data_IF_538341776314
#
_entry.id   IF_538341776314
#
_cell.length_a   1.000
_cell.length_b   1.000
_cell.length_c   1.000
_cell.angle_alpha   90.00
_cell.angle_beta   90.00
_cell.angle_gamma   90.00
#
_symmetry.space_group_name_H-M   'P 1'
#
loop_
_entity.id
_entity.type
_entity.pdbx_description
1 polymer ?
#
# COMPACT_ATOMS: atom_id res chain seq x y z
N UNK A 1 -15.93 -28.66 69.22
CA UNK A 1 -15.13 -29.73 69.15
C UNK A 1 -14.37 -29.44 68.10
N UNK A 2 -13.17 -28.39 68.04
CA UNK A 2 -11.86 -28.81 68.14
C UNK A 2 -11.12 -29.93 68.13
N UNK A 3 -10.84 -29.96 66.49
CA UNK A 3 -9.78 -30.11 66.76
C UNK A 3 -8.50 -29.16 65.56
N UNK A 4 -7.44 -28.64 66.29
CA UNK A 4 -6.06 -27.93 65.29
C UNK A 4 -5.53 -29.22 64.72
N UNK A 5 -4.55 -28.90 64.07
CA UNK A 5 -2.98 -29.57 64.02
C UNK A 5 -3.09 -30.30 62.73
N UNK A 6 -1.81 -30.31 61.61
CA UNK A 6 -0.77 -29.63 62.01
C UNK A 6 0.02 -29.30 60.64
N UNK A 7 0.99 -28.71 61.01
CA UNK A 7 1.99 -27.51 59.62
C UNK A 7 2.88 -28.93 58.89
N UNK A 8 3.36 -28.32 57.89
CA UNK A 8 4.15 -28.61 56.93
C UNK A 8 5.09 -29.77 57.10
N UNK A 9 5.52 -30.81 55.80
CA UNK A 9 7.04 -30.70 55.29
C UNK A 9 7.43 -30.64 53.95
N UNK A 10 8.12 -30.08 53.31
CA UNK A 10 8.67 -29.96 52.51
C UNK A 10 8.69 -30.74 51.18
N UNK A 11 8.03 -30.22 50.22
CA UNK A 11 8.56 -30.12 48.56
C UNK A 11 10.17 -30.10 48.26
N UNK A 12 10.92 -31.31 48.38
CA UNK A 12 12.71 -30.86 47.83
C UNK A 12 12.32 -31.13 46.58
N UNK A 13 12.67 -29.88 45.72
CA UNK A 13 12.90 -30.10 44.27
C UNK A 13 13.99 -29.24 44.12
N UNK A 14 15.09 -30.52 43.72
CA UNK A 14 16.05 -30.43 43.24
C UNK A 14 16.51 -30.06 41.99
N UNK A 15 17.25 -28.92 41.84
CA UNK A 15 17.50 -28.20 40.62
C UNK A 15 17.82 -28.88 39.33
N UNK A 16 16.67 -29.21 38.12
CA UNK A 16 16.60 -29.53 36.93
C UNK A 16 15.52 -28.01 36.35
N UNK A 17 15.60 -26.66 36.55
CA UNK A 17 15.36 -25.97 35.98
C UNK A 17 16.13 -25.07 35.27
N UNK A 18 16.74 -24.28 34.19
CA UNK A 18 17.09 -23.45 33.49
C UNK A 18 18.02 -24.29 32.29
N UNK A 19 17.36 -24.58 31.55
CA UNK A 19 18.10 -25.37 30.09
C UNK A 19 17.50 -25.58 29.25
N UNK A 20 15.67 -25.13 29.00
CA UNK A 20 14.88 -25.60 27.94
C UNK A 20 13.72 -24.98 27.90
N UNK A 21 14.14 -23.51 27.96
CA UNK A 21 13.04 -22.28 27.90
C UNK A 21 13.52 -21.26 27.08
N UNK A 22 14.84 -21.39 26.83
CA UNK A 22 15.64 -20.00 26.38
C UNK A 22 15.88 -20.57 24.59
N UNK A 23 15.98 -21.31 24.09
CA UNK A 23 16.96 -21.99 22.98
C UNK A 23 15.83 -21.80 21.95
N UNK A 24 14.24 -21.52 22.02
CA UNK A 24 13.12 -22.06 21.10
C UNK A 24 12.68 -20.82 20.92
N UNK A 25 13.44 -19.56 21.66
CA UNK A 25 13.34 -17.73 21.60
C UNK A 25 13.61 -17.21 20.83
N UNK A 26 15.00 -18.08 20.50
CA UNK A 26 16.20 -17.05 20.17
C UNK A 26 16.43 -17.18 18.27
N UNK A 27 15.55 -18.17 17.58
CA UNK A 27 15.75 -18.52 16.54
C UNK A 27 13.94 -17.97 15.30
N UNK A 28 13.41 -17.07 16.23
CA UNK A 28 12.57 -16.68 15.67
C UNK A 28 12.93 -14.44 15.16
N UNK A 29 14.29 -14.53 15.62
CA UNK A 29 14.19 -13.16 14.81
C UNK A 29 15.09 -13.16 13.18
N UNK A 30 13.92 -13.64 12.37
CA UNK A 30 13.37 -13.45 11.40
C UNK A 30 14.31 -12.10 10.56
N UNK A 31 15.19 -11.54 10.43
CA UNK A 31 15.21 -10.35 9.70
C UNK A 31 13.96 -9.94 8.59
N UNK A 32 13.43 -9.62 9.04
CA UNK A 32 12.20 -9.07 8.01
C UNK A 32 12.95 -7.71 7.24
N UNK A 33 13.72 -8.16 6.19
CA UNK A 33 13.85 -7.06 5.34
C UNK A 33 12.70 -6.66 4.65
N UNK A 34 13.10 -5.57 5.17
CA UNK A 34 12.29 -3.84 4.61
C UNK A 34 12.21 -3.69 3.10
N UNK A 35 11.89 -5.05 2.26
CA UNK A 35 12.08 -4.81 0.88
C UNK A 35 10.93 -3.66 0.21
N UNK A 36 11.54 -2.09 0.12
CA UNK A 36 10.61 -1.03 -0.44
C UNK A 36 10.30 -1.58 -1.76
N UNK A 37 8.79 -1.90 -1.78
CA UNK A 37 7.78 -2.48 -2.57
C UNK A 37 8.09 -1.55 -3.94
N UNK A 38 8.47 -1.71 -4.71
CA UNK A 38 8.56 -0.96 -6.41
C UNK A 38 7.43 0.32 -6.29
N UNK A 39 7.19 1.41 -6.10
CA UNK A 39 6.35 2.57 -6.49
C UNK A 39 5.35 2.23 -7.62
N UNK A 40 5.76 1.68 -8.23
CA UNK A 40 4.82 1.33 -9.72
C UNK A 40 3.99 -0.23 -9.45
N UNK A 41 4.44 -0.65 -8.72
CA UNK A 41 4.23 -2.07 -8.01
C UNK A 41 2.83 -1.88 -7.13
N UNK A 42 3.37 -0.87 -6.23
CA UNK A 42 2.02 0.34 -4.79
C UNK A 42 1.13 0.39 -5.73
N UNK A 43 1.34 1.14 -6.66
CA UNK A 43 0.45 1.87 -7.52
C UNK A 43 -0.75 0.76 -8.12
N UNK A 44 -0.03 -0.48 -8.45
CA UNK A 44 -0.41 -1.70 -8.94
C UNK A 44 -1.70 -2.63 -8.40
N UNK A 45 -0.89 -2.81 -7.15
CA UNK A 45 -1.76 -3.85 -5.88
C UNK A 45 -2.49 -3.11 -5.19
N UNK A 46 -2.31 -1.52 -4.81
CA UNK A 46 -3.21 -0.98 -4.36
C UNK A 46 -4.59 -0.55 -4.97
N UNK A 47 -4.90 -0.97 -6.61
CA UNK A 47 -5.27 -1.01 -7.57
C UNK A 47 -5.50 0.90 -8.05
N UNK A 48 -5.18 1.30 -7.97
CA UNK A 48 -5.05 3.00 -8.39
C UNK A 48 -5.61 2.46 -10.15
N UNK A 49 -4.63 1.38 -10.66
CA UNK A 49 -5.47 1.33 -12.07
C UNK A 49 -6.87 1.41 -12.65
N UNK A 50 -7.78 0.93 -11.31
CA UNK A 50 -9.19 1.00 -11.55
C UNK A 50 -9.57 2.34 -12.18
N UNK A 51 -8.70 2.87 -11.77
CA UNK A 51 -9.53 4.28 -12.11
C UNK A 51 -8.72 5.80 -12.88
N UNK A 52 -6.50 4.95 -13.41
CA UNK A 52 -5.87 5.91 -13.05
C UNK A 52 -5.29 4.95 -14.41
N UNK A 53 -4.26 5.82 -14.77
CA UNK A 53 -3.31 5.47 -15.83
C UNK A 53 -1.71 6.23 -15.57
N UNK A 54 -0.68 5.44 -16.37
CA UNK A 54 0.48 6.33 -15.99
C UNK A 54 0.91 5.54 -17.74
N UNK A 55 0.40 6.74 -18.67
CA UNK A 55 1.42 6.63 -20.20
C UNK A 55 2.66 6.52 -19.84
N UNK A 56 3.06 7.77 -19.51
CA UNK A 56 4.70 7.95 -19.36
C UNK A 56 5.28 6.98 -18.54
N UNK A 57 5.27 5.99 -18.12
CA UNK A 57 5.62 4.70 -17.20
C UNK A 57 5.24 3.41 -17.99
N UNK A 58 4.11 3.10 -18.92
CA UNK A 58 3.43 2.07 -19.69
C UNK A 58 2.57 1.67 -18.88
N UNK A 59 2.03 2.46 -17.68
CA UNK A 59 0.90 1.95 -16.84
C UNK A 59 -0.27 1.68 -17.42
N UNK A 60 -1.04 1.07 -17.86
CA UNK A 60 -1.96 0.64 -17.87
C UNK A 60 -3.39 0.62 -17.37
N UNK A 61 -4.42 1.58 -17.41
CA UNK A 61 -5.85 0.94 -16.79
C UNK A 61 -6.27 -0.38 -16.38
N UNK A 62 -6.77 -0.52 -15.67
CA UNK A 62 -7.20 -1.98 -15.53
C UNK A 62 -8.58 -2.34 -16.81
N UNK A 63 -7.89 -3.19 -17.55
CA UNK A 63 -8.99 -3.53 -18.64
C UNK A 63 -10.60 -3.32 -18.34
N UNK A 64 -11.03 -4.34 -17.27
CA UNK A 64 -12.19 -3.75 -17.04
C UNK A 64 -13.03 -2.51 -17.06
N UNK A 65 -12.76 -1.67 -16.53
CA UNK A 65 -12.46 -0.16 -16.36
C UNK A 65 -12.37 0.26 -17.68
N UNK A 66 -11.74 -0.27 -18.58
CA UNK A 66 -10.65 0.76 -19.89
C UNK A 66 -12.50 0.22 -20.89
N UNK A 67 -13.10 -1.23 -20.90
CA UNK A 67 -14.13 -1.60 -21.46
C UNK A 67 -15.46 -1.02 -20.82
N UNK A 68 -15.53 -0.91 -19.73
CA UNK A 68 -16.76 -0.30 -19.24
C UNK A 68 -16.84 0.73 -19.15
N UNK A 69 -15.99 1.72 -19.97
CA UNK A 69 -15.97 3.48 -20.14
C UNK A 69 -15.79 4.26 -19.11
N UNK A 70 -15.23 3.42 -18.05
CA UNK A 70 -15.24 4.24 -16.88
C UNK A 70 -13.98 5.52 -17.18
N UNK A 71 -14.75 6.22 -15.80
CA UNK A 71 -13.81 7.98 -16.39
C UNK A 71 -12.34 7.15 -15.77
N UNK A 72 -11.26 7.30 -16.82
CA UNK A 72 -10.13 6.94 -16.07
C UNK A 72 -9.01 8.44 -16.23
N UNK A 73 -8.31 8.44 -15.03
CA UNK A 73 -7.26 10.14 -15.63
C UNK A 73 -5.86 9.44 -15.45
N UNK A 74 -5.32 9.70 -16.29
CA UNK A 74 -3.90 9.51 -16.63
C UNK A 74 -3.36 10.39 -15.46
N UNK A 75 -2.00 9.94 -14.65
CA UNK A 75 -0.90 10.54 -13.83
C UNK A 75 0.18 11.08 -14.23
N UNK A 76 0.46 10.69 -15.96
CA UNK A 76 1.91 11.28 -16.10
C UNK A 76 2.34 12.50 -15.81
N UNK A 77 1.55 13.52 -15.53
CA UNK A 77 1.48 14.89 -15.09
C UNK A 77 1.31 15.59 -13.91
N UNK A 78 1.18 14.14 -13.06
CA UNK A 78 0.79 14.85 -11.72
C UNK A 78 1.68 15.24 -10.53
N UNK A 79 2.86 15.39 -10.63
CA UNK A 79 3.99 15.95 -9.89
C UNK A 79 4.56 17.41 -10.95
N UNK A 80 3.76 17.85 -11.74
CA UNK A 80 3.53 19.57 -12.22
C UNK A 80 2.88 20.19 -11.57
N UNK A 81 1.86 19.56 -10.70
CA UNK A 81 0.62 20.46 -10.04
C UNK A 81 0.56 19.95 -8.80
N UNK A 82 1.10 18.95 -7.71
CA UNK A 82 1.14 18.30 -6.63
C UNK A 82 2.57 18.08 -5.59
N UNK A 83 2.40 18.74 -4.61
CA UNK A 83 3.32 17.51 -3.74
C UNK A 83 2.96 16.41 -3.28
N UNK A 84 4.30 15.71 -2.44
CA UNK A 84 4.11 14.63 -1.95
C UNK A 84 3.25 14.89 -0.56
N UNK A 85 2.91 15.40 0.02
CA UNK A 85 2.22 16.06 1.16
C UNK A 85 1.11 16.51 0.74
N UNK A 86 0.95 16.88 -0.37
CA UNK A 86 -1.28 17.10 -1.06
C UNK A 86 -0.97 15.56 -1.38
N UNK A 87 -0.46 14.59 -1.81
CA UNK A 87 -0.69 13.26 -2.74
C UNK A 87 -0.88 12.67 -0.85
N UNK A 88 -0.19 12.61 -0.60
CA UNK A 88 -0.47 11.62 1.08
C UNK A 88 -1.89 12.17 1.73
N UNK A 89 -1.54 13.46 2.04
CA UNK A 89 -3.31 13.76 2.93
C UNK A 89 -4.53 13.54 1.56
N UNK A 90 -3.71 13.86 0.36
CA UNK A 90 -5.69 13.23 -1.03
C UNK A 90 -5.44 11.89 -0.81
N UNK A 91 -4.57 11.06 -0.58
CA UNK A 91 -5.11 9.56 -0.39
C UNK A 91 -5.65 9.10 0.76
N UNK A 92 -5.40 10.06 1.90
CA UNK A 92 -5.72 10.03 3.42
C UNK A 92 -7.17 10.51 4.01
N UNK A 93 -7.92 11.19 2.60
CA UNK A 93 -8.95 11.98 2.46
C UNK A 93 -9.00 13.06 3.84
N UNK A 94 -8.26 13.77 4.34
CA UNK A 94 -7.79 14.65 4.74
C UNK A 94 -8.16 16.10 4.60
N UNK A 95 -7.71 16.30 3.25
CA UNK A 95 -8.14 17.61 2.23
C UNK A 95 -9.55 17.39 0.94
N UNK A 96 -9.78 18.61 0.90
CA UNK A 96 -10.45 18.49 -0.50
C UNK A 96 -9.83 18.86 -1.69
N UNK A 97 -10.26 18.65 -3.07
CA UNK A 97 -9.56 19.24 -4.05
C UNK A 97 -10.16 20.21 -4.68
N UNK A 98 -9.68 21.40 -5.39
CA UNK A 98 -10.20 22.58 -5.87
C UNK A 98 -12.00 22.71 -5.87
N UNK A 99 -12.47 21.65 -6.20
CA UNK A 99 -14.24 21.41 -6.25
C UNK A 99 -14.70 20.67 -4.96
N UNK A 100 -14.19 20.59 -3.89
CA UNK A 100 -14.68 20.59 -2.99
C UNK A 100 -14.71 18.93 -2.38
N UNK A 101 -14.28 17.86 -3.51
CA UNK A 101 -14.07 16.56 -3.57
C UNK A 101 -12.97 15.83 -2.84
N UNK A 102 -13.36 14.93 -2.07
CA UNK A 102 -12.39 13.83 -1.55
C UNK A 102 -11.80 13.12 -2.59
N UNK A 103 -10.95 12.76 -2.30
CA UNK A 103 -10.75 11.13 -3.13
C UNK A 103 -11.66 10.35 -2.86
N UNK A 104 -11.65 9.42 -4.17
CA UNK A 104 -13.30 7.82 -3.93
C UNK A 104 -12.59 6.94 -2.90
N UNK A 105 -11.20 6.77 -3.00
CA UNK A 105 -10.83 5.97 -1.90
C UNK A 105 -10.21 6.35 -1.24
N UNK A 106 -10.03 5.75 0.40
CA UNK A 106 -9.24 5.87 1.22
C UNK A 106 -8.11 5.12 1.74
N UNK A 107 -6.36 5.32 1.31
CA UNK A 107 -5.74 4.72 1.49
C UNK A 107 -5.62 3.19 2.29
N UNK A 108 -5.10 2.29 2.00
CA UNK A 108 -5.10 1.40 2.81
C UNK A 108 -3.75 0.38 2.79
N UNK A 109 -2.80 0.49 2.37
CA UNK A 109 -1.52 0.07 2.65
C UNK A 109 -1.09 0.87 3.85
N UNK A 110 0.25 0.11 3.33
CA UNK A 110 1.57 1.03 4.81
C UNK A 110 1.35 2.65 5.08
N UNK A 111 2.32 3.13 6.11
CA UNK A 111 2.37 4.72 5.73
C UNK A 111 3.79 4.94 4.84
N UNK A 112 4.23 3.69 5.03
CA UNK A 112 6.10 3.59 4.53
C UNK A 112 5.47 3.46 2.75
N UNK A 113 4.43 2.85 2.66
CA UNK A 113 3.93 2.59 1.14
C UNK A 113 3.92 3.57 0.44
N UNK A 114 2.75 4.37 1.46
CA UNK A 114 2.47 5.90 1.10
C UNK A 114 3.14 6.80 0.87
N UNK A 115 4.41 6.86 1.49
CA UNK A 115 5.01 7.67 1.35
C UNK A 115 6.50 7.12 -0.17
N UNK A 116 6.20 5.98 -0.07
CA UNK A 116 7.41 5.75 -1.68
C UNK A 116 6.44 6.16 -2.75
N UNK A 117 4.89 5.49 -3.02
CA UNK A 117 4.17 6.15 -3.63
C UNK A 117 3.82 8.01 -3.85
N UNK A 118 3.81 8.46 -2.81
CA UNK A 118 3.52 9.57 -3.31
C UNK A 118 4.93 10.05 -3.95
N UNK A 119 6.13 9.76 -3.30
CA UNK A 119 7.60 10.56 -4.02
C UNK A 119 7.44 10.32 -5.12
N UNK A 120 7.04 8.60 -5.80
CA UNK A 120 7.61 8.67 -7.18
C UNK A 120 6.37 9.24 -8.31
N UNK A 121 4.99 9.33 -7.54
CA UNK A 121 4.25 10.27 -8.20
C UNK A 121 4.66 12.23 -8.64
N UNK A 122 5.73 12.16 -7.68
CA UNK A 122 5.79 13.94 -7.75
C UNK A 122 6.52 13.65 -9.17
N UNK A 123 7.47 12.72 -8.95
CA UNK A 123 8.54 12.49 -10.47
C UNK A 123 7.85 12.74 -11.63
N UNK A 124 6.50 12.59 -11.80
CA UNK A 124 5.63 12.31 -12.71
C UNK A 124 5.46 13.75 -13.49
N UNK A 125 5.94 14.37 -14.54
CA UNK A 125 6.03 15.47 -15.05
C UNK A 125 6.02 15.57 -16.11
N UNK A 126 5.39 14.27 -16.79
CA UNK A 126 5.16 14.61 -18.39
C UNK A 126 3.97 14.55 -19.02
N UNK A 127 3.81 15.98 -19.56
CA UNK A 127 2.66 16.65 -20.71
C UNK A 127 2.58 15.69 -21.60
N UNK A 128 1.26 15.22 -21.83
CA UNK A 128 0.55 14.83 -22.55
C UNK A 128 -0.84 15.29 -23.22
N UNK A 129 -1.01 15.29 -24.19
CA UNK A 129 -2.56 15.90 -24.87
C UNK A 129 -3.26 15.36 -24.10
N UNK A 130 -4.65 15.77 -24.32
CA UNK A 130 -5.94 14.89 -23.97
C UNK A 130 -6.14 13.64 -25.30
N UNK A 131 -6.04 14.30 -26.37
CA UNK A 131 -6.07 13.47 -27.88
C UNK A 131 -4.93 12.40 -27.90
N UNK A 132 -3.67 12.63 -27.35
CA UNK A 132 -2.62 11.46 -26.86
C UNK A 132 -3.07 10.43 -26.21
N UNK A 133 -4.02 10.76 -25.07
CA UNK A 133 -4.34 9.97 -24.30
C UNK A 133 -5.22 8.95 -24.10
N UNK A 134 -6.31 9.98 -25.56
CA UNK A 134 -7.44 9.05 -25.62
C UNK A 134 -7.13 8.09 -26.57
N UNK A 135 -6.03 8.24 -27.41
CA UNK A 135 -5.45 7.72 -28.61
C UNK A 135 -4.91 6.12 -28.24
N UNK A 136 -4.18 6.47 -26.99
CA UNK A 136 -3.81 5.29 -25.83
C UNK A 136 -4.91 4.76 -25.56
N UNK A 137 -6.04 4.93 -25.17
CA UNK A 137 -7.18 3.99 -24.83
C UNK A 137 -7.91 3.18 -25.93
N UNK A 138 -7.39 3.96 -26.89
CA UNK A 138 -8.35 3.21 -27.89
C UNK A 138 -7.86 2.00 -28.52
N UNK A 139 -6.88 2.40 -28.64
CA UNK A 139 -5.15 1.18 -29.15
C UNK A 139 -5.55 0.26 -28.24
N UNK A 140 -5.22 0.48 -26.74
CA UNK A 140 -5.70 -0.51 -25.61
C UNK A 140 -6.76 -1.39 -25.55
N UNK A 141 -8.26 -0.60 -26.15
CA UNK A 141 -9.01 -1.42 -26.55
C UNK A 141 -9.37 -2.25 -27.42
N UNK A 142 -8.83 -1.95 -28.44
CA UNK A 142 -8.54 -2.29 -29.41
C UNK A 142 -7.63 -4.09 -29.55
N UNK A 143 -6.48 -3.78 -29.01
CA UNK A 143 -6.01 -4.79 -28.38
C UNK A 143 -6.86 -5.95 -27.56
N UNK A 144 -7.06 -5.83 -26.75
CA UNK A 144 -8.10 -6.63 -26.19
C UNK A 144 -9.45 -7.17 -26.51
N UNK A 145 -10.21 -6.46 -27.69
CA UNK A 145 -11.05 -6.97 -28.87
C UNK A 145 -10.74 -8.24 -29.77
N UNK A 146 -9.26 -8.09 -29.46
CA UNK A 146 -8.54 -8.79 -30.90
C UNK A 146 -8.40 -10.50 -30.38
#
# INVERSE_FOLDING_TARGET
KTQMRKINERVKIKGFFLFSFFFFFYLFLSSTSFSFADPKQIFIEQRCIKCHSVKSEDIKPLEKSLLENKKIKDHSDVGLRRDKDWIKKWLKKEINNEKGKKHKVKWKGSEEELDELAEWLTQLRTKMSEQEIQSWYENLRMQIKK
#
